data_IF_716012016704
#
_entry.id   IF_716012016704
#
_cell.length_a   1.000
_cell.length_b   1.000
_cell.length_c   1.000
_cell.angle_alpha   90.00
_cell.angle_beta   90.00
_cell.angle_gamma   90.00
#
_symmetry.space_group_name_H-M   'P 1'
#
loop_
_entity.id
_entity.type
_entity.pdbx_description
1 polymer ?
#
# COMPACT_ATOMS: atom_id res chain seq x y z
N UNK A 1 -10.01 47.30 5.67
CA UNK A 1 -10.57 46.84 4.44
C UNK A 1 -10.90 45.19 4.61
N UNK A 2 -12.12 45.10 4.09
CA UNK A 2 -13.13 43.84 4.37
C UNK A 2 -13.07 43.23 3.05
N UNK A 3 -12.90 42.15 2.89
CA UNK A 3 -12.50 41.21 2.02
C UNK A 3 -13.84 40.18 1.83
N UNK A 4 -14.95 40.82 1.38
CA UNK A 4 -16.12 40.03 1.00
C UNK A 4 -15.49 39.05 -0.04
N UNK A 5 -15.78 37.70 0.29
CA UNK A 5 -15.19 36.51 -0.91
C UNK A 5 -16.94 36.05 -1.53
N UNK A 6 -17.30 36.43 -2.91
CA UNK A 6 -18.30 35.78 -3.13
C UNK A 6 -18.98 34.31 -2.80
N UNK A 7 -19.73 33.71 -2.15
CA UNK A 7 -20.21 32.38 -2.23
C UNK A 7 -20.52 32.25 -4.04
N UNK A 8 -20.26 30.80 -4.72
CA UNK A 8 -20.79 30.60 -6.04
C UNK A 8 -22.10 30.17 -5.66
N UNK A 9 -22.74 30.31 -6.01
CA UNK A 9 -24.59 29.82 -6.23
C UNK A 9 -24.99 29.28 -7.05
N UNK A 10 -24.77 27.46 -7.28
CA UNK A 10 -25.02 26.47 -7.63
C UNK A 10 -26.50 26.13 -7.45
N UNK A 11 -26.96 27.01 -8.96
CA UNK A 11 -28.56 26.14 -9.03
C UNK A 11 -28.48 24.77 -9.55
N UNK A 12 -29.04 23.79 -8.70
CA UNK A 12 -28.69 22.20 -9.77
C UNK A 12 -30.36 21.99 -10.12
N UNK A 13 -30.67 21.79 -11.24
CA UNK A 13 -31.91 21.51 -11.48
C UNK A 13 -31.40 19.76 -11.43
N UNK A 14 -32.72 18.81 -10.75
CA UNK A 14 -32.94 17.66 -10.68
C UNK A 14 -33.58 17.65 -12.03
N UNK A 15 -33.47 16.73 -12.60
CA UNK A 15 -34.15 15.72 -13.54
C UNK A 15 -34.20 14.66 -12.92
N UNK A 16 -35.41 13.83 -12.66
CA UNK A 16 -35.36 12.72 -12.19
C UNK A 16 -35.65 11.54 -13.69
N UNK A 17 -34.70 10.32 -13.67
CA UNK A 17 -34.54 9.64 -14.69
C UNK A 17 -33.89 8.21 -13.91
N UNK A 18 -35.10 8.08 -13.26
CA UNK A 18 -35.10 6.49 -12.90
C UNK A 18 -34.88 5.37 -13.40
N UNK A 19 -33.63 4.43 -13.26
CA UNK A 19 -33.19 3.32 -13.29
C UNK A 19 -32.78 3.12 -12.05
N UNK A 20 -33.52 2.03 -11.39
CA UNK A 20 -33.74 1.38 -10.28
C UNK A 20 -32.72 -0.45 -10.96
N UNK A 21 -31.32 -0.24 -10.75
CA UNK A 21 -30.80 -1.29 -10.29
C UNK A 21 -30.30 -0.56 -8.85
N UNK A 22 -31.08 -1.86 -7.71
CA UNK A 22 -31.23 -1.43 -6.71
C UNK A 22 -30.24 -2.40 -5.87
N UNK A 23 -29.02 -2.59 -5.76
CA UNK A 23 -27.86 -3.22 -5.28
C UNK A 23 -27.80 -2.76 -3.60
N UNK A 24 -28.71 -3.14 -2.92
CA UNK A 24 -28.97 -3.02 -1.40
C UNK A 24 -28.22 -3.49 -0.74
N UNK A 25 -26.90 -3.35 -0.67
CA UNK A 25 -25.63 -4.00 0.07
C UNK A 25 -26.15 -2.65 1.44
N UNK A 26 -26.97 -3.28 2.06
CA UNK A 26 -27.12 -3.15 3.54
C UNK A 26 -25.76 -3.46 4.42
N UNK A 27 -25.12 -2.22 4.55
CA UNK A 27 -24.54 -2.59 5.82
C UNK A 27 -24.96 -2.02 7.09
N UNK A 28 -25.86 -3.33 7.21
CA UNK A 28 -26.45 -3.46 8.92
C UNK A 28 -25.42 -3.23 9.98
N UNK A 29 -24.92 -1.93 9.87
CA UNK A 29 -23.96 -1.52 11.22
C UNK A 29 -24.04 -2.17 12.00
N UNK A 30 -24.00 -3.89 12.42
CA UNK A 30 -24.47 -3.56 14.43
C UNK A 30 -23.54 -3.32 14.61
N UNK A 31 -24.05 -1.96 15.78
CA UNK A 31 -22.58 -1.68 16.67
C UNK A 31 -22.60 -2.74 17.99
N UNK A 32 -21.73 -3.46 17.63
CA UNK A 32 -20.94 -4.08 18.55
C UNK A 32 -19.68 -2.95 18.78
N UNK A 33 -19.60 -2.79 20.44
CA UNK A 33 -18.41 -2.12 21.40
C UNK A 33 -17.15 -2.76 20.49
N UNK A 34 -16.73 -1.68 19.78
CA UNK A 34 -15.25 -1.81 19.25
C UNK A 34 -14.53 -1.62 20.88
N UNK A 35 -13.81 -2.94 21.22
CA UNK A 35 -12.88 -2.52 22.20
C UNK A 35 -11.79 -1.66 21.68
N UNK A 36 -11.50 -0.52 22.74
CA UNK A 36 -10.52 0.77 22.46
C UNK A 36 -9.18 -0.38 22.79
N UNK A 37 -8.55 -0.73 21.52
CA UNK A 37 -7.12 -1.04 21.74
C UNK A 37 -6.15 0.24 21.89
N UNK A 38 -6.01 0.20 23.71
CA UNK A 38 -5.41 1.53 24.07
C UNK A 38 -3.53 1.10 23.51
N UNK A 39 -2.51 1.65 22.76
CA UNK A 39 -1.71 1.62 22.31
C UNK A 39 -0.99 1.81 23.67
N UNK A 40 -0.21 0.96 24.06
CA UNK A 40 1.09 1.34 25.38
C UNK A 40 1.96 0.94 25.00
N UNK A 41 3.25 1.65 24.83
CA UNK A 41 4.41 1.31 24.84
C UNK A 41 5.15 2.10 24.57
N UNK A 42 5.89 3.52 24.12
CA UNK A 42 7.21 3.64 23.43
C UNK A 42 8.36 3.31 23.79
N UNK A 43 8.72 2.02 22.37
CA UNK A 43 9.78 1.75 22.20
C UNK A 43 10.84 2.39 21.71
N UNK A 44 11.73 2.50 23.12
CA UNK A 44 12.98 3.46 22.76
C UNK A 44 14.07 2.27 22.46
N UNK A 45 14.66 2.47 21.06
CA UNK A 45 15.45 1.78 20.46
C UNK A 45 16.82 1.98 21.01
N UNK A 46 17.88 1.54 21.79
CA UNK A 46 18.87 1.58 21.61
C UNK A 46 20.13 2.06 20.93
N UNK A 47 20.89 2.96 20.51
CA UNK A 47 21.45 3.40 19.43
C UNK A 47 22.78 2.55 19.94
N UNK A 48 23.26 1.60 19.02
CA UNK A 48 24.05 0.42 18.44
C UNK A 48 25.26 1.55 18.43
N UNK A 49 26.31 1.80 19.20
CA UNK A 49 27.48 2.34 18.98
C UNK A 49 28.57 1.83 17.91
N UNK A 50 29.14 2.08 17.04
CA UNK A 50 29.75 1.28 16.25
C UNK A 50 30.95 1.96 16.22
N UNK A 51 32.06 1.40 16.50
CA UNK A 51 33.87 2.01 16.54
C UNK A 51 34.00 2.47 14.84
N UNK A 52 34.93 3.08 14.97
CA UNK A 52 35.36 3.99 13.48
C UNK A 52 36.17 2.95 12.91
N UNK A 53 36.47 2.99 11.71
CA UNK A 53 37.01 1.66 10.91
C UNK A 53 38.86 2.58 10.55
N UNK A 54 39.41 1.68 11.51
CA UNK A 54 40.44 2.02 11.08
C UNK A 54 41.14 1.33 9.90
N UNK A 55 41.60 2.34 8.86
CA UNK A 55 41.84 2.07 7.16
C UNK A 55 43.52 2.16 7.50
N UNK A 56 44.22 0.73 7.19
CA UNK A 56 45.55 0.57 6.96
C UNK A 56 45.27 -0.02 5.47
N UNK A 57 45.47 0.76 4.40
CA UNK A 57 45.42 0.58 3.20
C UNK A 57 47.09 -0.15 2.71
N UNK A 58 47.13 -1.04 2.67
CA UNK A 58 48.58 -1.65 2.10
C UNK A 58 48.32 -2.06 0.53
N UNK A 59 48.90 -1.39 -0.28
CA UNK A 59 48.83 -1.76 -1.75
C UNK A 59 48.78 -2.75 -2.02
N UNK A 60 48.29 -3.81 -2.69
CA UNK A 60 48.25 -5.10 -3.46
C UNK A 60 47.99 -4.91 -4.88
N UNK A 61 49.26 -4.78 -5.93
CA UNK A 61 48.62 -4.90 -7.38
C UNK A 61 48.30 -6.29 -7.75
N UNK A 62 46.86 -6.29 -8.48
CA UNK A 62 45.98 -7.51 -8.93
C UNK A 62 45.87 -7.43 -10.17
N UNK A 63 46.30 -8.29 -10.95
CA UNK A 63 46.79 -8.42 -12.34
C UNK A 63 45.09 -8.75 -13.13
N UNK A 64 45.33 -7.96 -14.22
CA UNK A 64 44.25 -7.55 -14.90
C UNK A 64 44.55 -8.59 -15.80
N UNK A 65 42.71 -9.35 -15.81
CA UNK A 65 43.19 -10.50 -16.57
C UNK A 65 41.73 -12.16 -15.48
N UNK A 66 40.79 -11.47 -14.94
CA UNK A 66 39.55 -12.62 -14.82
C UNK A 66 38.13 -11.97 -15.24
N UNK A 67 37.13 -12.36 -15.86
CA UNK A 67 35.76 -11.96 -15.65
C UNK A 67 35.46 -11.64 -14.49
N UNK A 68 34.60 -10.65 -14.53
CA UNK A 68 33.86 -10.49 -12.91
C UNK A 68 32.66 -11.10 -13.17
N UNK A 69 33.29 -12.29 -12.48
CA UNK A 69 31.27 -12.93 -12.27
C UNK A 69 31.06 -11.67 -10.64
N UNK A 70 30.27 -10.89 -10.99
CA UNK A 70 30.08 -10.12 -9.99
C UNK A 70 28.71 -11.31 -9.23
N UNK A 71 29.12 -11.83 -8.19
CA UNK A 71 28.83 -12.47 -6.98
C UNK A 71 27.90 -11.86 -6.67
N UNK A 72 26.41 -11.69 -7.62
CA UNK A 72 25.81 -10.41 -6.91
C UNK A 72 24.91 -11.09 -5.47
N UNK A 73 25.73 -10.87 -4.28
CA UNK A 73 25.40 -11.16 -3.06
C UNK A 73 24.63 -10.34 -2.21
N UNK A 74 23.94 -9.41 -2.77
CA UNK A 74 23.51 -7.97 -1.63
C UNK A 74 22.32 -8.27 -2.43
N UNK A 75 21.33 -8.69 -2.98
CA UNK A 75 20.40 -8.75 -3.53
C UNK A 75 19.04 -9.18 -2.56
N UNK A 76 18.59 -8.34 -2.20
CA UNK A 76 17.28 -8.77 -1.33
C UNK A 76 16.21 -9.42 -1.85
N UNK A 77 16.20 -10.33 -1.43
CA UNK A 77 14.62 -11.66 -2.33
C UNK A 77 13.44 -10.91 -1.45
N UNK A 78 12.22 -10.91 -1.92
CA UNK A 78 10.99 -10.30 -1.71
C UNK A 78 10.37 -12.29 -1.30
N UNK A 79 9.80 -12.33 0.36
CA UNK A 79 9.74 -13.54 0.39
C UNK A 79 8.37 -14.63 -0.22
N UNK A 80 7.42 -13.23 -0.69
CA UNK A 80 6.44 -13.45 -1.61
C UNK A 80 6.03 -14.09 -2.79
N UNK A 81 7.20 -13.35 -3.69
CA UNK A 81 6.97 -13.53 -5.05
C UNK A 81 8.50 -13.93 -5.67
N UNK A 82 9.31 -13.96 -5.05
CA UNK A 82 10.73 -13.98 -5.29
C UNK A 82 11.84 -13.13 -6.06
N UNK A 83 11.08 -11.75 -6.31
CA UNK A 83 11.75 -10.96 -6.68
C UNK A 83 13.09 -10.68 -6.24
N UNK A 84 13.66 -9.43 -6.95
CA UNK A 84 15.19 -9.53 -6.49
C UNK A 84 15.27 -8.15 -6.18
N UNK A 85 15.57 -7.64 -5.42
CA UNK A 85 16.26 -6.25 -5.10
C UNK A 85 17.56 -5.74 -4.71
N UNK A 86 17.90 -4.45 -4.93
CA UNK A 86 18.85 -3.99 -4.41
C UNK A 86 19.17 -3.51 -3.53
N UNK A 87 18.24 -2.85 -2.74
CA UNK A 87 18.12 -2.37 -1.38
C UNK A 87 16.44 -3.05 -0.79
N UNK A 88 17.20 -3.62 0.87
CA UNK A 88 16.15 -4.03 1.89
C UNK A 88 15.04 -2.93 1.53
N UNK A 89 14.98 -1.67 1.94
CA UNK A 89 13.75 -0.90 1.61
C UNK A 89 12.93 -0.91 0.77
N UNK A 90 13.59 -1.31 -0.47
CA UNK A 90 13.03 -1.53 -1.55
C UNK A 90 12.37 -2.79 -1.77
N UNK A 91 12.62 -4.02 -1.34
CA UNK A 91 11.90 -5.15 -1.01
C UNK A 91 11.25 -4.89 -0.25
N UNK A 92 10.92 -4.39 1.22
CA UNK A 92 9.88 -3.86 1.95
C UNK A 92 8.76 -3.10 1.86
N UNK A 93 9.16 -2.22 0.79
CA UNK A 93 8.17 -1.48 -0.29
C UNK A 93 7.20 -2.06 -0.93
N UNK A 94 8.17 -3.29 -1.55
CA UNK A 94 7.34 -3.90 -2.47
C UNK A 94 6.69 -4.83 -1.71
N UNK A 95 7.05 -5.72 -0.34
CA UNK A 95 6.12 -6.52 0.35
C UNK A 95 4.54 -5.74 0.27
N UNK A 96 4.44 -4.79 0.88
CA UNK A 96 3.68 -3.50 0.86
C UNK A 96 2.75 -3.56 -0.56
N UNK A 97 3.29 -4.21 -1.18
CA UNK A 97 2.23 -4.23 -3.00
C UNK A 97 1.64 -5.55 -2.94
N UNK A 98 1.99 -6.13 -1.97
CA UNK A 98 0.79 -7.71 -1.99
C UNK A 98 -0.39 -7.44 -0.99
N UNK A 99 -0.75 -6.59 -0.80
CA UNK A 99 -2.05 -6.18 -0.52
C UNK A 99 -2.70 -4.63 -0.80
N UNK A 100 -3.91 -4.88 -0.08
CA UNK A 100 -4.53 -3.32 -0.74
C UNK A 100 -3.97 -2.13 -0.15
N UNK A 101 -4.07 -1.09 -0.54
CA UNK A 101 -4.07 0.42 0.26
C UNK A 101 -4.45 0.29 1.22
N UNK A 102 -3.23 0.82 2.23
CA UNK A 102 -3.91 0.72 4.28
C UNK A 102 -3.76 2.00 4.39
N UNK A 103 -3.87 3.27 3.67
CA UNK A 103 -3.77 4.72 4.20
C UNK A 103 -4.89 5.30 2.87
N UNK A 104 -5.87 6.13 3.36
CA UNK A 104 -6.55 7.10 2.76
C UNK A 104 -7.30 8.72 3.22
N UNK A 105 -7.16 9.38 2.52
CA UNK A 105 -7.26 10.59 2.94
C UNK A 105 -8.76 10.54 3.87
N UNK A 106 -8.62 11.33 5.10
CA UNK A 106 -9.90 11.40 6.02
C UNK A 106 -11.25 12.16 5.41
N UNK A 107 -10.70 12.86 4.13
CA UNK A 107 -11.84 13.89 3.80
C UNK A 107 -12.83 12.73 2.94
N UNK A 108 -14.02 13.01 3.24
CA UNK A 108 -15.07 12.51 3.04
C UNK A 108 -14.99 12.41 1.33
N UNK A 109 -15.20 13.71 0.41
CA UNK A 109 -15.16 13.90 -1.03
C UNK A 109 -13.76 13.74 -1.70
N UNK A 110 -12.77 13.01 -1.07
CA UNK A 110 -11.42 12.81 -1.37
C UNK A 110 -11.32 11.32 -1.45
N UNK A 111 -11.06 11.01 -2.73
CA UNK A 111 -11.08 9.41 -3.09
C UNK A 111 -9.54 9.14 -3.36
N UNK A 112 -8.44 9.89 -2.79
CA UNK A 112 -6.90 9.64 -2.82
C UNK A 112 -6.84 8.15 -1.43
N UNK A 113 -6.11 7.67 -2.30
CA UNK A 113 -5.47 6.31 -1.56
C UNK A 113 -4.04 5.99 -1.45
N UNK A 114 -3.01 5.27 -0.47
CA UNK A 114 -2.10 4.92 -0.85
C UNK A 114 -1.52 3.74 0.36
N UNK A 115 0.14 3.59 0.14
CA UNK A 115 0.50 2.53 1.11
C UNK A 115 1.63 3.45 1.49
N UNK A 116 2.40 4.62 1.31
CA UNK A 116 2.97 5.62 1.92
C UNK A 116 2.61 6.95 2.56
N UNK A 117 3.01 6.64 4.21
CA UNK A 117 2.91 8.03 5.00
C UNK A 117 3.57 9.77 4.00
N UNK A 118 4.62 9.64 3.29
CA UNK A 118 5.37 10.44 2.74
C UNK A 118 4.70 10.83 1.33
N UNK A 119 3.57 9.75 0.77
CA UNK A 119 3.04 10.48 -0.19
C UNK A 119 1.59 11.05 0.76
N UNK A 120 1.24 10.10 1.31
CA UNK A 120 0.23 10.97 2.40
C UNK A 120 0.25 12.73 2.54
N UNK A 121 1.31 12.99 3.34
CA UNK A 121 1.90 13.87 3.96
C UNK A 121 1.96 14.58 1.72
N UNK A 122 2.52 14.44 0.93
CA UNK A 122 2.65 15.23 -0.28
C UNK A 122 1.32 15.63 -0.64
N UNK A 123 0.07 14.43 -0.77
CA UNK A 123 -1.14 14.72 -1.33
C UNK A 123 -1.87 15.90 -0.52
N UNK A 124 -1.91 15.72 1.01
CA UNK A 124 -2.37 16.07 1.75
C UNK A 124 -1.93 17.82 1.72
N UNK A 125 -0.66 18.23 1.54
CA UNK A 125 -0.32 19.73 1.30
C UNK A 125 -0.54 19.83 -0.20
N UNK A 126 -0.66 19.04 -1.93
CA UNK A 126 -1.03 19.64 -2.61
C UNK A 126 -2.16 20.05 -3.03
N UNK A 127 -3.67 19.05 -2.54
CA UNK A 127 -4.58 19.13 -3.30
C UNK A 127 -5.74 20.09 -2.14
N UNK A 128 -6.01 20.63 -2.80
CA UNK A 128 -7.05 22.20 -2.44
C UNK A 128 -7.94 21.36 -0.59
N UNK A 129 -7.13 20.31 0.02
CA UNK A 129 -7.54 20.51 1.78
C UNK A 129 -7.21 21.53 2.19
N UNK A 130 -6.21 22.89 1.60
CA UNK A 130 -6.16 24.11 2.13
C UNK A 130 -7.44 24.37 2.96
N UNK A 131 -8.35 24.84 2.59
CA UNK A 131 -10.13 24.99 3.15
C UNK A 131 -9.89 24.33 4.43
N UNK A 132 -9.62 23.14 4.14
CA UNK A 132 -9.61 21.67 5.76
C UNK A 132 -8.86 22.47 6.46
N UNK A 133 -7.48 22.83 6.33
CA UNK A 133 -6.40 22.92 7.35
C UNK A 133 -6.93 24.04 8.10
N UNK A 134 -7.45 25.18 7.01
CA UNK A 134 -7.72 26.46 7.67
C UNK A 134 -8.84 26.14 9.23
N UNK A 135 -9.97 25.48 8.75
CA UNK A 135 -11.20 25.10 10.03
C UNK A 135 -10.56 23.63 10.98
N UNK A 136 -9.60 22.62 10.34
CA UNK A 136 -9.51 22.24 11.43
C UNK A 136 -7.67 22.00 12.41
N UNK A 137 -6.94 22.61 11.62
CA UNK A 137 -5.62 23.37 12.28
C UNK A 137 -4.86 22.33 12.16
N UNK A 138 -4.63 21.29 11.78
CA UNK A 138 -3.75 20.09 12.12
C UNK A 138 -4.30 19.14 11.02
N UNK A 139 -2.30 19.01 10.60
CA UNK A 139 -2.43 17.42 9.89
C UNK A 139 -2.97 16.01 10.60
N UNK A 140 -4.14 15.15 10.10
CA UNK A 140 -4.37 14.29 10.49
C UNK A 140 -3.36 12.92 11.71
N UNK A 141 -4.09 12.55 12.15
CA UNK A 141 -3.03 11.60 13.21
C UNK A 141 -3.61 10.23 12.13
N UNK A 142 -2.45 9.50 12.31
CA UNK A 142 -1.88 8.00 12.24
C UNK A 142 -2.92 6.98 11.94
N UNK A 143 -4.03 7.28 13.33
CA UNK A 143 -5.18 6.22 13.42
C UNK A 143 -6.39 6.96 12.49
N UNK A 144 -5.75 8.12 12.05
CA UNK A 144 -7.24 9.18 11.40
C UNK A 144 -7.41 8.57 9.52
N UNK A 145 -6.31 8.01 9.84
CA UNK A 145 -5.75 8.14 8.11
C UNK A 145 -5.26 6.26 7.59
N UNK A 146 -5.28 5.72 8.64
CA UNK A 146 -5.02 3.98 8.38
C UNK A 146 -6.10 3.57 8.72
N UNK A 147 -5.99 2.72 7.25
CA UNK A 147 -7.73 1.62 7.51
C UNK A 147 -7.14 0.43 7.95
N UNK A 148 -6.22 -0.25 8.24
CA UNK A 148 -5.15 -1.66 8.47
C UNK A 148 -3.98 -1.90 8.88
N UNK A 149 -3.32 -2.64 9.81
CA UNK A 149 -2.04 -2.50 9.74
C UNK A 149 -1.72 -3.51 8.87
N UNK A 150 -0.98 -3.29 7.79
CA UNK A 150 -0.44 -4.24 6.86
C UNK A 150 0.65 -5.31 7.14
N UNK A 151 1.35 -4.77 8.13
CA UNK A 151 2.36 -6.06 8.63
C UNK A 151 1.81 -6.92 9.65
N UNK A 152 0.49 -7.04 9.70
CA UNK A 152 0.27 -7.92 10.72
C UNK A 152 -0.36 -9.19 9.44
N UNK A 153 -0.81 -8.57 8.46
CA UNK A 153 -1.04 -10.00 7.53
C UNK A 153 0.21 -10.50 6.61
N UNK A 154 0.84 -9.33 5.81
CA UNK A 154 2.26 -9.35 5.24
C UNK A 154 3.21 -10.70 6.21
N UNK A 155 3.15 -10.65 8.06
CA UNK A 155 4.07 -11.43 8.63
C UNK A 155 3.18 -12.85 8.28
N UNK A 156 2.06 -13.47 8.64
CA UNK A 156 1.18 -13.92 8.55
C UNK A 156 1.33 -15.00 7.22
N UNK A 157 1.33 -14.21 5.70
CA UNK A 157 1.89 -15.19 4.86
C UNK A 157 3.25 -15.04 4.70
N UNK A 158 3.99 -14.34 5.42
CA UNK A 158 5.61 -14.90 5.50
C UNK A 158 5.72 -16.14 5.92
N UNK A 159 5.03 -16.01 6.83
CA UNK A 159 5.22 -17.35 8.01
C UNK A 159 4.58 -18.66 7.55
N UNK A 160 3.92 -18.52 6.77
CA UNK A 160 2.89 -19.95 5.73
C UNK A 160 1.82 -19.86 7.31
N UNK A 161 1.41 -19.02 7.49
CA UNK A 161 0.18 -19.06 8.64
C UNK A 161 -1.00 -18.89 7.82
N UNK A 162 -0.77 -17.95 6.83
CA UNK A 162 -1.66 -18.20 6.02
C UNK A 162 -1.44 -17.90 4.64
N UNK A 163 -2.41 -18.33 3.12
CA UNK A 163 -1.64 -18.19 2.24
C UNK A 163 -2.09 -17.00 1.53
N UNK A 164 -1.14 -16.50 0.72
CA UNK A 164 -1.22 -14.53 0.01
C UNK A 164 -2.67 -14.85 -0.34
N UNK A 165 -3.51 -15.50 -1.22
CA UNK A 165 -4.97 -15.24 -1.49
C UNK A 165 -5.73 -15.21 -0.21
N UNK A 166 -5.63 -16.05 1.09
CA UNK A 166 -6.56 -15.74 2.02
C UNK A 166 -5.87 -14.17 2.70
N UNK A 167 -4.86 -13.76 2.78
CA UNK A 167 -4.05 -12.62 3.48
C UNK A 167 -4.73 -11.68 2.43
N UNK A 168 -4.81 -11.40 1.01
CA UNK A 168 -5.61 -10.61 0.01
C UNK A 168 -7.13 -10.59 0.50
N UNK A 169 -7.94 -11.34 0.98
CA UNK A 169 -9.68 -11.64 0.73
C UNK A 169 -9.52 -10.89 2.45
N UNK A 170 -8.81 -11.25 3.19
CA UNK A 170 -8.64 -10.25 4.87
C UNK A 170 -8.33 -9.05 4.66
N UNK A 171 -7.71 -8.16 3.85
CA UNK A 171 -6.85 -6.97 3.82
C UNK A 171 -8.40 -6.35 2.88
N UNK A 172 -8.95 -6.98 2.03
CA UNK A 172 -10.28 -6.55 1.01
C UNK A 172 -11.34 -6.38 2.35
N UNK A 173 -11.50 -6.89 2.98
CA UNK A 173 -12.55 -6.93 4.38
C UNK A 173 -12.20 -6.09 5.03
N UNK A 174 -11.57 -5.72 5.40
CA UNK A 174 -10.76 -4.89 6.24
C UNK A 174 -10.90 -3.06 5.69
N UNK A 175 -10.55 -3.34 4.52
CA UNK A 175 -10.74 -1.75 3.83
C UNK A 175 -12.59 -2.18 3.32
N UNK A 176 -13.12 -2.85 3.41
CA UNK A 176 -14.62 -2.68 2.72
C UNK A 176 -14.87 -2.10 4.11
N UNK A 177 -15.04 -2.84 5.25
CA UNK A 177 -15.43 -2.32 6.43
C UNK A 177 -15.24 -0.90 7.18
N UNK A 178 -13.86 -0.53 6.84
CA UNK A 178 -13.41 1.09 7.03
C UNK A 178 -14.23 1.92 6.04
N UNK A 179 -14.51 1.39 4.73
CA UNK A 179 -15.17 1.86 4.02
C UNK A 179 -16.59 2.34 4.18
N UNK A 180 -17.25 1.44 4.85
CA UNK A 180 -18.75 1.31 5.71
C UNK A 180 -18.50 2.65 6.74
N UNK A 181 -17.47 2.43 8.07
CA UNK A 181 -17.21 3.27 8.94
C UNK A 181 -17.19 4.89 8.32
N UNK A 182 -16.97 4.83 6.87
CA UNK A 182 -16.11 6.67 6.80
C UNK A 182 -17.47 6.80 5.63
N UNK A 183 -18.15 6.11 5.42
CA UNK A 183 -19.30 6.50 4.56
C UNK A 183 -18.66 6.50 2.84
N UNK A 184 -16.95 6.07 2.22
CA UNK A 184 -16.61 6.28 1.10
C UNK A 184 -16.68 4.86 0.09
N UNK A 185 -18.09 5.13 -0.77
CA UNK A 185 -18.31 4.55 -2.14
C UNK A 185 -17.19 4.02 -2.76
N UNK A 186 -16.20 4.91 -2.84
CA UNK A 186 -15.13 4.81 -3.68
C UNK A 186 -13.69 3.78 -3.20
N UNK A 187 -13.91 3.03 -2.17
CA UNK A 187 -13.23 2.40 -1.27
C UNK A 187 -13.93 1.01 -1.45
N UNK A 188 -15.14 0.99 -1.52
CA UNK A 188 -15.80 -0.07 -1.95
C UNK A 188 -15.45 -0.35 -3.38
N UNK A 189 -15.80 -0.01 -3.99
CA UNK A 189 -15.66 0.16 -5.58
C UNK A 189 -14.54 -0.54 -6.19
N UNK A 190 -13.30 -0.42 -5.24
CA UNK A 190 -12.17 -0.38 -5.71
C UNK A 190 -11.18 -0.86 -4.40
N UNK A 191 -11.29 -1.79 -3.89
CA UNK A 191 -10.82 -2.27 -2.32
C UNK A 191 -9.27 -2.18 -2.52
N UNK A 192 -8.58 -2.44 -4.10
CA UNK A 192 -7.32 -2.28 -3.80
C UNK A 192 -6.32 -0.65 -4.37
N UNK A 193 -7.27 0.05 -4.63
CA UNK A 193 -6.62 1.47 -4.69
C UNK A 193 -5.71 1.15 -5.77
N UNK A 194 -5.80 0.53 -6.46
CA UNK A 194 -4.92 0.70 -7.53
C UNK A 194 -5.46 0.67 -8.74
N UNK A 195 -5.99 2.11 -9.26
CA UNK A 195 -6.36 2.15 -10.82
C UNK A 195 -6.36 1.14 -11.87
N UNK A 196 -6.85 -0.11 -12.25
CA UNK A 196 -6.82 -1.28 -12.90
C UNK A 196 -5.38 -1.29 -13.45
N UNK A 197 -4.93 -0.55 -13.94
CA UNK A 197 -3.31 -0.55 -14.80
C UNK A 197 -2.82 -1.92 -14.36
N UNK A 198 -2.74 -2.97 -13.21
CA UNK A 198 -2.25 -3.35 -12.90
C UNK A 198 -2.48 -5.19 -13.18
N UNK A 199 -3.71 -5.00 -13.29
CA UNK A 199 -4.40 -6.36 -13.94
C UNK A 199 -4.26 -6.54 -15.57
N UNK A 200 -3.80 -5.70 -15.90
CA UNK A 200 -3.50 -6.05 -17.70
C UNK A 200 -2.04 -6.61 -17.97
N UNK A 201 -1.21 -6.35 -16.84
CA UNK A 201 0.15 -6.58 -16.89
C UNK A 201 0.58 -7.86 -16.45
N UNK A 202 -0.01 -8.67 -16.06
CA UNK A 202 0.06 -10.06 -15.68
C UNK A 202 -0.27 -11.61 -16.40
N UNK A 203 -0.94 -10.92 -17.46
CA UNK A 203 -1.47 -11.83 -18.25
C UNK A 203 -0.37 -12.11 -19.75
N UNK A 204 1.26 -11.81 -19.35
CA UNK A 204 2.10 -11.60 -20.20
C UNK A 204 3.50 -12.51 -19.97
N UNK A 205 3.32 -13.29 -18.77
CA UNK A 205 4.38 -13.71 -18.02
C UNK A 205 4.28 -15.49 -17.67
N UNK A 206 3.23 -16.17 -18.59
CA UNK A 206 3.16 -17.05 -17.95
C UNK A 206 2.91 -18.17 -19.40
N UNK A 207 3.86 -17.46 -20.55
CA UNK A 207 3.80 -18.93 -21.85
C UNK A 207 4.97 -19.23 -22.42
N UNK A 208 5.97 -18.88 -22.25
CA UNK A 208 7.22 -18.80 -22.27
C UNK A 208 8.27 -19.83 -21.81
N UNK A 209 7.92 -21.72 -20.55
CA UNK A 209 8.78 -22.04 -20.30
C UNK A 209 7.71 -23.73 -19.90
N UNK A 210 7.30 -23.97 -21.09
CA UNK A 210 6.49 -25.22 -21.43
C UNK A 210 7.59 -25.96 -22.58
N UNK A 211 8.58 -25.97 -22.94
CA UNK A 211 9.38 -26.71 -23.55
C UNK A 211 9.21 -28.48 -23.61
N UNK A 212 7.50 -28.67 -24.00
CA UNK A 212 7.28 -30.09 -23.41
C UNK A 212 8.74 -31.46 -25.11
N UNK A 213 9.65 -31.75 -24.20
CA UNK A 213 10.43 -32.40 -25.14
C UNK A 213 10.01 -33.52 -25.66
N UNK A 214 9.38 -33.70 -26.61
CA UNK A 214 8.81 -35.22 -27.36
C UNK A 214 10.12 -36.32 -26.98
N UNK A 215 9.95 -37.19 -26.69
CA UNK A 215 11.08 -38.74 -27.09
C UNK A 215 11.11 -38.81 -28.30
N UNK A 216 12.53 -39.38 -28.87
CA UNK A 216 12.33 -39.60 -30.29
C UNK A 216 11.78 -41.16 -30.29
N UNK A 217 10.81 -41.25 -30.97
CA UNK A 217 10.43 -42.99 -31.27
C UNK A 217 11.56 -43.50 -32.57
N UNK A 218 12.18 -44.61 -31.07
CA UNK A 218 12.71 -45.86 -31.91
C UNK A 218 12.06 -47.04 -32.95
N UNK A 219 12.49 -46.53 -34.43
CA UNK A 219 12.10 -47.61 -35.36
C UNK A 219 13.08 -48.63 -35.06
#
# INVERSE_FOLDING_TARGET
>A
MNSNCPVPSYFLQHTPGENHFANSFQCSASHQPVERWTSTGGFIQPKPNFPPPSSTIRGTVIPLGTAMVTRNRNRWQCPICLELFPRRQERDRHELKHVPYFIHCPLPHCAWRGNRTNLFKKHWRQEDHCSYHEYYGRTPGQSQIETFDPWLILNQIIQGAISLREGEDQAIFLVQMKACELHKLSMLMDPWGRNKRHLIGEARTRCDSESISIPPHTL
#
